data_IF_496326928020
#
_entry.id   IF_496326928020
#
_cell.length_a   1.000
_cell.length_b   1.000
_cell.length_c   1.000
_cell.angle_alpha   90.00
_cell.angle_beta   90.00
_cell.angle_gamma   90.00
#
_symmetry.space_group_name_H-M   'P 1'
#
loop_
_entity.id
_entity.type
_entity.pdbx_description
1 polymer ?
#
# COMPACT_ATOMS: atom_id res chain seq x y z
N UNK A 1 7.84 17.69 -11.75
CA UNK A 1 6.34 17.41 -12.35
C UNK A 1 5.82 16.13 -11.35
N UNK A 2 4.86 16.49 -11.35
CA UNK A 2 3.61 15.36 -9.96
C UNK A 2 3.53 13.95 -10.96
N UNK A 3 4.05 12.85 -9.96
CA UNK A 3 3.44 11.60 -10.62
C UNK A 3 2.94 10.62 -9.84
N UNK A 4 1.94 9.76 -10.28
CA UNK A 4 0.66 8.74 -9.33
C UNK A 4 2.34 7.74 -8.94
N UNK A 5 2.15 7.05 -8.04
CA UNK A 5 2.92 6.27 -7.29
C UNK A 5 2.26 5.63 -6.40
N UNK A 6 2.41 3.99 -6.48
CA UNK A 6 1.69 3.36 -5.67
C UNK A 6 2.96 2.76 -4.78
N UNK A 7 2.20 2.49 -3.30
CA UNK A 7 3.60 2.09 -2.14
C UNK A 7 2.70 1.09 -1.26
N UNK A 8 3.76 -0.09 -1.51
CA UNK A 8 3.35 -1.73 -1.18
C UNK A 8 3.82 -2.18 0.03
N UNK A 9 4.02 -2.52 0.94
CA UNK A 9 4.67 -3.08 1.77
C UNK A 9 5.73 -4.37 1.33
N UNK A 10 6.62 -4.32 1.59
CA UNK A 10 7.62 -5.16 0.87
C UNK A 10 7.45 -6.31 1.80
N UNK A 11 8.01 -7.45 1.23
CA UNK A 11 7.30 -8.96 1.56
C UNK A 11 8.31 -9.42 2.78
N UNK A 12 10.05 -8.76 3.00
CA UNK A 12 10.74 -9.21 4.11
C UNK A 12 10.34 -8.17 5.09
N UNK A 13 9.37 -7.31 5.34
CA UNK A 13 9.17 -6.33 6.51
C UNK A 13 8.06 -6.14 7.23
N UNK A 14 7.34 -7.58 6.53
CA UNK A 14 5.88 -7.98 7.37
C UNK A 14 6.17 -9.24 8.50
N UNK A 15 6.12 -9.20 9.71
CA UNK A 15 6.92 -9.99 10.36
C UNK A 15 5.38 -11.32 10.66
N UNK A 16 4.64 -11.18 9.62
CA UNK A 16 3.45 -12.46 9.11
C UNK A 16 3.26 -12.94 8.09
N UNK A 17 3.44 -12.69 6.82
CA UNK A 17 2.98 -12.68 5.79
C UNK A 17 3.58 -14.28 5.26
N UNK A 18 2.51 -15.31 5.72
CA UNK A 18 2.79 -16.53 4.85
C UNK A 18 1.42 -17.25 4.46
N UNK A 19 1.17 -17.71 3.43
CA UNK A 19 1.41 -16.96 2.02
C UNK A 19 0.00 -17.57 0.97
N UNK A 20 -0.38 -16.41 0.67
CA UNK A 20 -1.92 -16.23 -0.64
C UNK A 20 -1.19 -16.16 -2.14
N UNK A 21 -0.18 -17.08 -2.76
CA UNK A 21 -0.31 -16.85 -4.39
C UNK A 21 -0.21 -18.58 -4.59
N UNK A 22 -1.25 -19.48 -3.99
CA UNK A 22 -1.23 -20.91 -4.68
C UNK A 22 -2.34 -21.16 -4.78
N UNK A 23 -3.12 -21.09 -6.69
CA UNK A 23 -3.85 -21.91 -6.99
C UNK A 23 -5.54 -22.05 -6.85
N UNK A 24 -6.72 -21.89 -7.92
CA UNK A 24 -8.16 -22.93 -7.32
C UNK A 24 -7.90 -24.29 -6.73
N UNK A 25 -8.44 -24.59 -5.33
CA UNK A 25 -9.32 -25.48 -5.42
C UNK A 25 -10.42 -25.27 -3.82
N UNK A 26 -11.41 -25.12 -3.77
CA UNK A 26 -12.35 -25.14 -3.55
C UNK A 26 -12.19 -25.44 -1.77
N UNK A 27 -13.00 -24.88 -1.14
CA UNK A 27 -12.79 -25.00 0.31
C UNK A 27 -14.18 -24.80 0.59
N UNK A 28 -15.13 -24.80 1.75
CA UNK A 28 -15.93 -24.02 2.10
C UNK A 28 -15.97 -23.07 2.55
N UNK A 29 -16.84 -22.28 2.86
CA UNK A 29 -17.02 -20.80 3.29
C UNK A 29 -17.19 -21.04 4.69
N UNK A 30 -16.18 -20.38 5.53
CA UNK A 30 -16.53 -20.12 7.26
C UNK A 30 -17.69 -19.31 7.12
N UNK A 31 -18.70 -19.08 8.04
CA UNK A 31 -19.54 -18.37 8.07
C UNK A 31 -19.32 -17.14 8.73
N UNK A 32 -20.55 -16.32 8.16
CA UNK A 32 -19.86 -14.40 7.46
C UNK A 32 -19.76 -13.16 9.34
N UNK A 33 -19.47 -14.35 10.61
CA UNK A 33 -19.01 -13.85 11.40
C UNK A 33 -17.17 -13.05 11.09
N UNK A 34 -16.41 -14.48 10.80
CA UNK A 34 -15.10 -14.66 10.26
C UNK A 34 -14.70 -13.49 9.33
N UNK A 35 -15.95 -12.51 8.37
CA UNK A 35 -15.32 -11.85 7.70
C UNK A 35 -15.73 -10.31 7.92
N UNK A 36 -16.73 -10.32 8.55
CA UNK A 36 -16.47 -8.83 9.38
C UNK A 36 -15.11 -8.53 10.13
N UNK A 37 -14.83 -9.89 11.50
CA UNK A 37 -13.38 -9.48 11.86
C UNK A 37 -12.16 -9.99 10.93
N UNK A 38 -11.83 -10.04 9.97
CA UNK A 38 -10.93 -10.33 8.97
C UNK A 38 -11.03 -9.11 8.17
N UNK A 39 -12.28 -8.31 7.92
CA UNK A 39 -12.10 -6.90 7.69
C UNK A 39 -12.19 -5.67 8.46
N UNK A 40 -11.83 -6.38 9.56
CA UNK A 40 -11.45 -5.12 10.73
C UNK A 40 -10.02 -5.25 10.70
N UNK A 41 -9.26 -6.57 11.26
CA UNK A 41 -7.98 -6.69 10.94
C UNK A 41 -7.28 -6.20 9.44
N UNK A 42 -8.08 -5.85 8.26
CA UNK A 42 -7.37 -5.66 7.07
C UNK A 42 -7.30 -4.10 7.34
N UNK A 43 -8.23 -3.22 7.57
CA UNK A 43 -8.80 -1.79 7.99
C UNK A 43 -7.38 -1.64 8.95
N UNK A 44 -7.06 -2.01 10.38
CA UNK A 44 -6.45 -2.12 10.95
C UNK A 44 -4.75 -2.20 10.29
N UNK A 45 -4.61 -3.02 9.40
CA UNK A 45 -3.34 -3.12 8.54
C UNK A 45 -3.60 -1.82 7.56
N UNK A 46 -4.60 -1.16 6.73
CA UNK A 46 -4.59 -0.40 5.77
C UNK A 46 -3.84 0.61 6.80
N UNK A 47 -4.81 0.84 7.60
CA UNK A 47 -4.50 2.19 8.78
C UNK A 47 -2.94 2.20 9.12
N UNK A 48 -2.31 1.05 9.81
CA UNK A 48 -0.84 1.32 10.21
C UNK A 48 0.01 1.42 9.28
N UNK A 49 -0.20 0.77 7.98
CA UNK A 49 0.55 0.97 6.78
C UNK A 49 0.32 2.39 6.35
N UNK A 50 -0.52 3.15 6.46
CA UNK A 50 -0.67 4.50 5.41
C UNK A 50 -0.08 5.27 6.64
N UNK A 51 0.01 5.41 7.76
CA UNK A 51 0.43 5.80 8.81
C UNK A 51 1.98 5.49 8.87
N UNK A 52 2.72 4.48 8.68
CA UNK A 52 3.96 3.96 8.31
C UNK A 52 4.65 5.13 7.16
N UNK A 53 3.98 5.02 6.04
CA UNK A 53 4.21 5.82 5.07
C UNK A 53 4.38 7.50 4.85
N UNK A 54 3.07 7.93 6.01
CA UNK A 54 3.09 9.61 6.41
C UNK A 54 4.25 9.59 7.22
N UNK A 55 4.64 8.57 8.11
CA UNK A 55 5.70 8.98 9.50
C UNK A 55 6.57 9.12 8.26
N UNK A 56 7.18 8.36 7.40
CA UNK A 56 8.28 8.21 7.03
C UNK A 56 8.68 9.82 5.81
N UNK A 57 7.41 10.31 5.15
CA UNK A 57 7.53 11.31 4.14
C UNK A 57 7.71 12.70 5.43
N UNK A 58 7.00 12.63 6.29
CA UNK A 58 7.13 13.27 7.40
C UNK A 58 9.05 13.69 7.95
N UNK A 59 9.65 12.21 8.22
CA UNK A 59 11.05 12.03 8.76
C UNK A 59 11.83 12.05 7.40
N UNK A 60 11.44 12.30 6.30
CA UNK A 60 12.11 12.46 4.92
C UNK A 60 11.98 14.47 4.66
N UNK A 61 11.23 14.56 4.89
CA UNK A 61 10.95 16.41 4.62
C UNK A 61 10.67 16.72 3.55
N UNK A 62 9.60 15.31 2.96
CA UNK A 62 9.46 15.51 1.22
C UNK A 62 8.02 15.71 1.49
N UNK A 63 6.81 16.62 2.83
CA UNK A 63 5.61 17.31 2.53
C UNK A 63 5.40 18.03 1.69
N UNK A 64 6.15 18.63 1.49
CA UNK A 64 6.35 19.95 -0.13
C UNK A 64 6.20 19.40 -0.80
N UNK A 65 6.83 17.71 -1.33
CA UNK A 65 6.93 17.14 -2.61
C UNK A 65 5.74 16.49 -2.55
N UNK A 66 4.55 16.44 -2.08
CA UNK A 66 3.53 15.56 -2.04
C UNK A 66 2.18 16.32 -2.25
N UNK A 67 1.34 16.41 -3.45
CA UNK A 67 0.40 16.95 -3.45
C UNK A 67 -0.84 16.06 -3.15
N UNK A 68 -0.78 15.34 -3.28
CA UNK A 68 -2.18 14.06 -2.24
C UNK A 68 -1.55 12.41 -2.27
N UNK A 69 -2.26 12.17 -1.20
CA UNK A 69 -2.40 11.06 -0.63
C UNK A 69 -3.82 10.43 -0.52
N UNK A 70 -3.57 8.98 -0.65
CA UNK A 70 -4.79 8.18 -0.49
C UNK A 70 -5.15 8.24 0.81
N UNK A 71 -6.59 7.70 1.39
CA UNK A 71 -6.95 7.72 2.57
C UNK A 71 -6.64 5.86 2.63
N UNK A 72 -6.51 5.84 4.26
CA UNK A 72 -6.32 4.21 4.16
C UNK A 72 -7.54 3.33 3.62
N UNK A 73 -7.39 2.05 2.84
CA UNK A 73 -8.16 1.50 2.47
C UNK A 73 -8.30 -0.06 3.29
N UNK A 74 -8.79 -1.18 2.75
CA UNK A 74 -9.17 -2.46 3.29
C UNK A 74 -7.62 -2.78 2.96
N UNK A 75 -6.69 -2.24 1.83
CA UNK A 75 -5.08 -3.28 1.83
C UNK A 75 -4.53 -2.17 2.36
N UNK A 76 -3.49 -2.43 2.37
CA UNK A 76 -2.10 -2.03 2.89
C UNK A 76 -1.30 -1.69 1.61
N UNK A 77 -1.87 -0.40 1.02
CA UNK A 77 -1.33 -0.34 0.08
C UNK A 77 -1.95 1.59 0.41
N UNK A 78 -0.74 2.23 -0.57
CA UNK A 78 -1.31 3.69 -0.52
C UNK A 78 -0.35 4.19 -1.75
N UNK A 79 -1.50 5.11 -2.46
CA UNK A 79 -1.59 6.07 -3.94
C UNK A 79 -1.11 7.13 -3.25
N UNK A 80 0.03 8.02 -3.97
CA UNK A 80 0.32 9.15 -3.85
C UNK A 80 0.46 10.03 -5.35
N UNK A 81 0.23 11.03 -4.86
CA UNK A 81 0.93 12.06 -6.31
C UNK A 81 1.66 12.75 -5.78
N UNK A 82 2.64 12.97 -6.13
CA UNK A 82 4.15 13.00 -5.34
C UNK A 82 5.25 13.65 -6.76
N UNK A 83 6.27 14.02 -6.07
CA UNK A 83 7.56 14.37 -7.43
C UNK A 83 8.00 13.10 -7.15
N UNK A 84 9.48 12.95 -8.37
CA UNK A 84 10.26 12.02 -8.36
C UNK A 84 11.35 11.70 -7.19
N UNK A 85 11.42 12.70 -6.49
CA UNK A 85 12.52 12.56 -5.26
C UNK A 85 11.63 11.43 -4.21
N UNK A 86 10.31 11.85 -4.22
CA UNK A 86 9.46 11.13 -3.48
C UNK A 86 9.76 9.69 -3.76
N UNK A 87 9.44 9.54 -5.23
CA UNK A 87 9.68 7.64 -5.57
C UNK A 87 10.58 7.52 -5.51
N UNK A 88 12.16 8.03 -5.51
CA UNK A 88 13.38 7.56 -5.05
C UNK A 88 13.80 7.32 -3.59
N UNK A 89 13.27 8.15 -2.85
CA UNK A 89 13.71 8.03 -1.54
C UNK A 89 12.38 6.52 -0.99
N UNK A 90 11.33 6.58 -1.25
CA UNK A 90 10.57 5.52 -1.21
C UNK A 90 10.98 3.89 -1.54
N UNK A 91 11.90 3.80 -2.96
CA UNK A 91 12.39 2.70 -3.41
C UNK A 91 13.81 2.26 -2.53
N UNK A 92 14.21 3.46 -2.01
CA UNK A 92 15.15 3.23 -1.57
C UNK A 92 14.83 2.77 0.63
N UNK A 93 14.04 2.61 0.87
CA UNK A 93 13.16 2.66 2.14
C UNK A 93 13.13 0.86 2.13
N UNK A 94 13.78 0.31 2.99
CA UNK A 94 13.40 -1.34 2.88
C UNK A 94 11.84 -1.69 3.05
N UNK A 95 11.61 -0.60 4.08
CA UNK A 95 10.10 -1.30 4.09
C UNK A 95 8.62 -1.25 3.19
N UNK A 96 9.43 -0.13 1.97
CA UNK A 96 8.73 -0.06 1.09
C UNK A 96 9.07 -0.73 -0.18
N UNK A 97 7.91 -1.16 -1.34
CA UNK A 97 8.37 -1.17 -2.49
C UNK A 97 7.15 0.02 -3.30
N UNK A 98 7.70 0.57 -4.10
CA UNK A 98 7.46 1.67 -4.86
C UNK A 98 7.54 1.96 -5.86
N UNK A 99 6.34 1.84 -6.75
CA UNK A 99 6.40 2.14 -8.55
C UNK A 99 5.50 3.20 -9.01
N UNK A 100 5.79 3.72 -9.73
CA UNK A 100 4.85 4.65 -10.62
C UNK A 100 3.97 3.40 -11.41
N UNK A 101 2.37 3.85 -11.12
CA UNK A 101 1.15 3.47 -11.36
C UNK A 101 1.46 4.01 -13.07
N UNK A 102 1.03 2.55 -13.78
CA UNK A 102 1.07 2.33 -15.55
C UNK A 102 -0.47 3.22 -15.42
N UNK A 103 -0.84 3.78 -16.38
CA UNK A 103 -2.34 5.07 -16.75
C UNK A 103 -2.52 3.97 -18.10
N UNK A 104 -3.02 3.36 -17.32
CA UNK A 104 -3.66 2.19 -19.20
C UNK A 104 -4.64 3.34 -19.87
N UNK A 105 -4.12 3.99 -20.91
CA UNK A 105 -5.39 4.33 -21.85
C UNK A 105 -5.95 3.28 -22.91
N UNK A 106 -7.01 3.07 -21.86
CA UNK A 106 -7.97 1.58 -22.87
C UNK A 106 -8.76 3.09 -23.53
N UNK A 107 -8.18 2.85 -25.21
CA UNK A 107 -8.77 3.71 -26.16
C UNK A 107 -10.12 2.55 -26.29
N UNK A 108 -11.21 3.06 -25.63
CA UNK A 108 -12.55 1.88 -25.86
C UNK A 108 -13.19 2.67 -27.30
#
# INVERSE_FOLDING_TARGET
>A
MFIEIIVLPREDASPKRRPGRASRSAAPAPESRDRAELAQVWREEGKAFHGAVLEFIKAQHLLGAVKWMSEPGLLPQVTLVASDRVLEKLQAEPRFAAGRSLSMNLQT
#
